data_IF_576968557365
#
_entry.id   IF_576968557365
#
_cell.length_a   1.000
_cell.length_b   1.000
_cell.length_c   1.000
_cell.angle_alpha   90.00
_cell.angle_beta   90.00
_cell.angle_gamma   90.00
#
_symmetry.space_group_name_H-M   'P 1'
#
loop_
_entity.id
_entity.type
_entity.pdbx_description
1 polymer ?
#
# COMPACT_ATOMS: atom_id res chain seq x y z
N UNK A 1 13.96 -28.41 -12.24
CA UNK A 1 13.01 -27.67 -12.59
C UNK A 1 12.34 -27.16 -12.06
N UNK A 2 12.98 -25.32 -12.51
CA UNK A 2 12.39 -24.18 -11.55
C UNK A 2 11.29 -23.58 -11.96
N UNK A 3 9.89 -24.54 -11.93
CA UNK A 3 8.50 -23.75 -11.52
C UNK A 3 8.65 -22.56 -10.54
N UNK A 4 9.17 -21.26 -11.73
CA UNK A 4 9.36 -19.79 -11.02
C UNK A 4 7.88 -19.52 -11.57
N UNK A 5 6.88 -19.22 -11.06
CA UNK A 5 5.70 -18.68 -11.39
C UNK A 5 6.16 -17.08 -11.26
N UNK A 6 5.88 -16.52 -12.39
CA UNK A 6 6.21 -14.91 -12.35
C UNK A 6 5.72 -14.20 -11.32
N UNK A 7 6.55 -12.92 -10.30
CA UNK A 7 6.38 -12.12 -9.68
C UNK A 7 4.98 -11.55 -9.81
N UNK A 8 3.74 -11.27 -8.86
CA UNK A 8 3.00 -10.26 -8.77
C UNK A 8 3.18 -8.83 -9.66
N UNK A 9 4.19 -8.17 -9.30
CA UNK A 9 5.27 -7.22 -10.15
C UNK A 9 5.65 -7.88 -10.94
N UNK A 10 6.16 -8.77 -12.19
CA UNK A 10 5.95 -8.88 -12.98
C UNK A 10 4.82 -9.07 -14.14
N UNK A 11 3.77 -9.90 -13.04
CA UNK A 11 2.36 -10.26 -13.74
C UNK A 11 1.17 -9.03 -14.21
N UNK A 12 1.76 -8.05 -12.68
CA UNK A 12 0.98 -6.68 -13.05
C UNK A 12 1.47 -5.33 -14.30
N UNK A 13 3.31 -5.74 -15.06
CA UNK A 13 3.68 -4.86 -15.98
C UNK A 13 4.70 -4.57 -15.24
N UNK A 14 4.89 -4.68 -13.84
CA UNK A 14 6.34 -4.09 -13.29
C UNK A 14 5.97 -2.49 -12.67
N UNK A 15 7.13 -1.63 -12.85
CA UNK A 15 7.57 -0.63 -12.25
C UNK A 15 6.52 0.40 -12.88
N UNK A 16 5.87 0.16 -14.23
CA UNK A 16 5.49 1.43 -14.77
C UNK A 16 3.64 1.40 -14.39
N UNK A 17 3.71 0.27 -14.49
CA UNK A 17 2.09 -0.14 -13.96
C UNK A 17 1.66 -0.25 -12.41
N UNK A 18 3.29 -0.16 -11.68
CA UNK A 18 3.05 0.40 -9.79
C UNK A 18 3.40 1.74 -9.80
N UNK A 19 3.73 2.60 -10.72
CA UNK A 19 3.98 3.81 -11.03
C UNK A 19 2.26 4.51 -11.14
N UNK A 20 1.63 4.25 -12.18
CA UNK A 20 0.60 4.35 -12.00
C UNK A 20 -0.44 4.09 -10.93
N UNK A 21 -0.56 2.90 -10.42
CA UNK A 21 -1.25 3.06 -9.38
C UNK A 21 -1.40 3.45 -8.46
N UNK A 22 0.00 3.79 -8.08
CA UNK A 22 0.70 4.68 -6.83
C UNK A 22 0.53 6.10 -7.17
N UNK A 23 -0.18 6.18 -8.30
CA UNK A 23 -0.04 8.45 -8.74
C UNK A 23 -1.77 8.11 -8.22
N UNK A 24 -2.46 7.30 -8.82
CA UNK A 24 -4.04 7.36 -8.29
C UNK A 24 -4.41 6.89 -6.78
N UNK A 25 -3.96 5.90 -6.74
CA UNK A 25 -3.94 5.93 -5.26
C UNK A 25 -3.81 7.17 -4.13
N UNK A 26 -2.75 7.64 -4.65
CA UNK A 26 -2.59 9.52 -3.78
C UNK A 26 -3.34 9.74 -4.05
N UNK A 27 -4.06 10.13 -5.29
CA UNK A 27 -5.49 11.29 -5.73
C UNK A 27 -6.84 11.14 -5.02
N UNK A 28 -6.84 9.58 -4.49
CA UNK A 28 -7.81 9.53 -3.85
C UNK A 28 -7.61 9.34 -2.18
N UNK A 29 -6.56 8.99 -1.93
CA UNK A 29 -6.01 9.70 -0.54
C UNK A 29 -5.97 10.87 0.00
N UNK A 30 -5.50 11.92 -1.32
CA UNK A 30 -5.50 12.75 -0.62
C UNK A 30 -7.10 14.24 -0.65
N UNK A 31 -8.03 13.06 -1.89
CA UNK A 31 -9.26 13.73 -1.90
C UNK A 31 -10.34 13.31 -0.48
N UNK A 32 -9.98 12.25 0.02
CA UNK A 32 -10.33 11.67 1.31
C UNK A 32 -10.36 12.88 2.62
N UNK A 33 -11.69 13.01 2.92
CA UNK A 33 -11.63 14.40 4.01
C UNK A 33 -11.11 13.37 5.48
N UNK A 34 -10.88 12.25 5.63
CA UNK A 34 -10.75 11.42 6.96
C UNK A 34 -9.18 11.08 6.62
N UNK A 35 -7.89 11.43 5.47
CA UNK A 35 -6.74 11.04 5.52
C UNK A 35 -6.40 12.14 5.09
N UNK A 36 -6.65 12.99 4.34
CA UNK A 36 -5.82 14.34 3.44
C UNK A 36 -5.20 14.66 4.71
N UNK A 37 -5.58 15.24 5.85
CA UNK A 37 -5.05 16.08 7.18
C UNK A 37 -3.67 14.99 7.57
N UNK A 38 -3.48 13.98 7.20
CA UNK A 38 -1.89 13.09 7.91
C UNK A 38 -1.09 13.49 6.57
N UNK A 39 -1.11 14.34 5.43
CA UNK A 39 -0.27 14.29 4.63
C UNK A 39 -0.31 15.88 4.66
N UNK A 40 -0.51 16.70 5.32
CA UNK A 40 -0.38 18.21 5.47
C UNK A 40 0.90 18.29 5.52
N UNK A 41 2.09 18.97 4.71
CA UNK A 41 3.57 19.15 4.61
C UNK A 41 4.66 18.09 4.10
N UNK A 42 3.96 16.78 3.55
CA UNK A 42 4.50 15.92 3.17
C UNK A 42 4.99 16.43 1.42
N UNK A 43 6.32 16.02 1.50
CA UNK A 43 6.44 16.09 0.33
C UNK A 43 6.61 15.20 -0.99
N UNK A 44 4.93 14.80 -1.14
CA UNK A 44 4.48 13.66 -2.07
C UNK A 44 5.23 13.11 -3.36
N UNK A 45 5.82 14.29 -4.00
CA UNK A 45 6.84 13.61 -4.78
C UNK A 45 7.80 12.27 -4.59
N UNK A 46 8.59 12.55 -2.87
CA UNK A 46 9.34 11.99 -2.52
C UNK A 46 8.37 10.94 -1.89
N UNK A 47 7.27 10.92 -1.26
CA UNK A 47 6.22 9.68 -0.49
C UNK A 47 6.14 8.92 -2.29
N UNK A 48 5.75 8.98 -3.06
CA UNK A 48 5.24 8.84 -4.08
C UNK A 48 6.10 7.51 -4.64
N UNK A 49 7.04 8.30 -4.37
CA UNK A 49 8.59 7.60 -5.17
C UNK A 49 8.78 6.24 -4.09
N UNK A 50 8.79 6.50 -2.66
CA UNK A 50 8.81 5.21 -1.83
C UNK A 50 7.69 4.76 -1.55
N UNK A 51 6.72 5.02 -1.86
CA UNK A 51 5.43 3.88 -1.81
C UNK A 51 5.39 2.81 -3.29
N UNK A 52 6.17 3.06 -4.48
CA UNK A 52 6.78 2.36 -5.96
C UNK A 52 7.28 1.53 -5.28
N UNK A 53 8.43 1.68 -4.79
CA UNK A 53 9.77 1.18 -4.04
C UNK A 53 8.89 0.21 -2.92
N UNK A 54 8.39 0.25 -2.53
CA UNK A 54 7.57 -0.23 -1.67
C UNK A 54 6.54 -1.11 -2.19
N UNK A 55 6.12 -1.22 -2.79
CA UNK A 55 4.79 -1.68 -3.47
C UNK A 55 6.01 -3.08 -4.55
N UNK A 56 6.89 -2.76 -5.05
CA UNK A 56 7.20 -3.02 -6.14
C UNK A 56 8.39 -3.78 -4.98
N UNK A 57 8.66 -4.05 -4.21
CA UNK A 57 9.57 -5.11 -3.44
C UNK A 57 8.85 -6.11 -2.28
N UNK A 58 7.10 -5.87 -2.49
CA UNK A 58 6.51 -6.12 -1.42
C UNK A 58 5.95 -7.17 -2.42
N UNK A 59 5.67 -7.23 -4.01
CA UNK A 59 5.21 -7.70 -5.07
C UNK A 59 5.85 -8.83 -5.48
N UNK A 60 7.09 -8.82 -5.01
CA UNK A 60 8.42 -9.80 -5.82
C UNK A 60 9.15 -9.00 -6.65
N UNK A 61 9.37 -7.60 -7.06
CA UNK A 61 10.07 -7.11 -7.84
C UNK A 61 11.63 -7.00 -7.32
N UNK A 62 12.68 -6.94 -8.44
CA UNK A 62 13.77 -7.20 -8.44
C UNK A 62 14.76 -6.45 -7.49
N UNK A 63 14.37 -5.28 -6.86
CA UNK A 63 14.63 -4.12 -5.81
C UNK A 63 14.78 -4.46 -4.40
N UNK A 64 14.79 -4.22 -3.17
CA UNK A 64 14.37 -4.27 -2.15
C UNK A 64 13.97 -2.45 -1.55
N UNK A 65 12.93 -2.61 -0.78
CA UNK A 65 12.59 -1.36 0.06
C UNK A 65 13.75 -0.93 0.70
N UNK A 66 13.95 0.09 0.91
CA UNK A 66 15.13 1.20 1.62
C UNK A 66 14.77 1.60 2.33
N UNK A 67 13.17 2.35 2.57
CA UNK A 67 12.95 3.36 3.48
C UNK A 67 13.08 2.59 4.75
N UNK A 68 12.34 3.55 6.01
CA UNK A 68 12.23 2.61 7.15
C UNK A 68 11.60 1.87 7.42
N UNK A 69 11.72 1.19 8.58
CA UNK A 69 10.26 0.31 8.86
C UNK A 69 9.09 1.06 8.41
N UNK A 70 8.09 0.27 8.76
CA UNK A 70 6.65 0.59 8.38
C UNK A 70 6.09 1.55 10.09
N UNK A 71 5.96 0.82 11.37
CA UNK A 71 6.27 1.09 12.06
C UNK A 71 6.98 2.21 12.92
N UNK A 72 7.76 2.49 12.40
CA UNK A 72 8.69 3.79 12.48
C UNK A 72 8.24 5.01 11.67
N UNK A 73 7.90 4.48 10.54
CA UNK A 73 7.36 5.84 10.10
C UNK A 73 6.01 6.10 9.78
N UNK A 74 4.89 5.26 10.77
CA UNK A 74 3.82 5.77 11.13
C UNK A 74 3.34 5.56 12.67
N UNK A 75 4.71 5.34 13.22
CA UNK A 75 4.55 5.41 15.25
C UNK A 75 3.84 7.41 15.55
N UNK A 76 2.90 7.08 16.18
CA UNK A 76 2.34 8.41 16.48
C UNK A 76 1.56 9.54 16.29
N UNK A 77 1.36 8.60 15.29
CA UNK A 77 0.87 9.93 14.12
C UNK A 77 -0.79 9.69 14.38
N UNK A 78 -1.24 8.55 15.24
CA UNK A 78 -2.39 8.18 15.50
C UNK A 78 -3.45 8.04 14.50
N UNK A 79 -3.16 6.96 13.71
CA UNK A 79 -3.68 6.41 12.25
C UNK A 79 -4.75 4.71 13.25
N UNK A 80 -5.77 5.27 13.06
CA UNK A 80 -6.75 4.34 13.31
C UNK A 80 -7.25 3.21 12.48
N UNK A 81 -7.47 2.06 12.68
CA UNK A 81 -7.81 0.98 11.84
C UNK A 81 -9.13 1.42 11.05
N UNK A 82 -9.83 1.91 10.93
CA UNK A 82 -10.48 2.95 10.07
C UNK A 82 -10.06 3.43 9.17
N UNK A 83 -8.90 4.26 9.62
CA UNK A 83 -7.88 5.03 8.69
C UNK A 83 -6.73 3.76 7.62
N UNK A 84 -6.33 2.82 8.28
CA UNK A 84 -5.72 2.16 7.26
C UNK A 84 -6.95 1.22 6.68
N UNK A 85 -8.09 1.26 7.16
CA UNK A 85 -9.47 0.35 5.97
C UNK A 85 -9.80 1.47 4.69
N UNK A 86 -9.72 2.76 5.03
CA UNK A 86 -9.63 3.60 4.03
C UNK A 86 -8.79 3.56 3.15
N UNK A 87 -7.58 3.77 3.50
CA UNK A 87 -6.26 3.21 2.36
C UNK A 87 -6.32 2.26 1.68
N UNK A 88 -6.44 1.14 2.64
CA UNK A 88 -6.73 -0.76 1.81
C UNK A 88 -7.80 -0.10 0.39
N UNK A 89 -8.85 0.14 0.86
CA UNK A 89 -9.78 0.32 -0.11
C UNK A 89 -9.76 1.18 -0.99
N UNK A 90 -9.29 2.62 -1.26
CA UNK A 90 -8.34 3.35 -2.50
C UNK A 90 -7.45 2.72 -2.93
N UNK A 91 -6.43 1.99 -2.36
CA UNK A 91 -5.53 0.89 -2.93
C UNK A 91 -6.16 0.06 -4.20
N UNK A 92 -7.55 -1.05 -3.18
CA UNK A 92 -8.11 -1.55 -4.20
C UNK A 92 -8.91 -1.27 -5.80
N UNK A 93 -9.46 0.59 -5.47
CA UNK A 93 -9.84 1.01 -6.70
C UNK A 93 -8.87 1.46 -7.09
N UNK A 94 -7.76 1.89 -6.98
CA UNK A 94 -6.42 2.40 -7.98
C UNK A 94 -5.80 1.01 -8.42
N UNK A 95 -6.33 -0.44 -8.20
CA UNK A 95 -5.96 -1.60 -8.78
C UNK A 95 -6.79 -1.25 -9.68
N UNK A 96 -8.12 -1.88 -9.28
CA UNK A 96 -9.05 -2.36 -9.94
C UNK A 96 -8.79 -1.24 -11.44
N UNK A 97 -9.05 0.33 -10.88
CA UNK A 97 -8.86 1.12 -12.41
C UNK A 97 -7.65 1.11 -13.15
N UNK A 98 -6.71 0.20 -12.90
CA UNK A 98 -5.29 0.14 -13.41
C UNK A 98 -5.73 -1.35 -14.43
N UNK A 99 -6.64 -1.76 -14.29
CA UNK A 99 -7.38 -3.22 -14.76
C UNK A 99 -6.58 -4.22 -14.30
N UNK A 100 -5.85 -4.30 -13.08
CA UNK A 100 -5.34 -5.47 -12.31
C UNK A 100 -7.01 -6.34 -12.19
N UNK A 101 -6.15 -7.55 -12.49
CA UNK A 101 -7.59 -8.42 -12.14
C UNK A 101 -8.19 -8.76 -10.78
N UNK A 102 -9.17 -8.93 -10.51
CA UNK A 102 -9.57 -9.17 -9.10
C UNK A 102 -8.86 -10.39 -8.02
N UNK A 103 -8.49 -11.25 -8.81
CA UNK A 103 -7.87 -11.99 -7.90
C UNK A 103 -6.54 -11.90 -7.93
N UNK A 104 -6.09 -11.09 -8.84
CA UNK A 104 -4.51 -9.95 -8.24
C UNK A 104 -4.58 -9.23 -7.31
N UNK A 105 -5.90 -8.38 -7.11
CA UNK A 105 -6.32 -7.19 -6.52
C UNK A 105 -6.04 -8.01 -4.87
N UNK A 106 -6.96 -8.82 -4.94
CA UNK A 106 -6.64 -9.52 -3.31
C UNK A 106 -5.63 -10.59 -3.07
N UNK A 107 -4.88 -10.82 -3.71
CA UNK A 107 -3.54 -11.33 -3.08
C UNK A 107 -2.74 -10.02 -3.13
N UNK A 108 -2.70 -8.95 -3.42
CA UNK A 108 -1.88 -7.86 -3.22
C UNK A 108 -2.38 -7.07 -2.03
N UNK A 109 -3.37 -6.85 -2.28
CA UNK A 109 -4.08 -7.18 -0.19
C UNK A 109 -4.00 -7.64 1.05
N UNK A 110 -3.80 -9.17 -0.07
CA UNK A 110 -3.43 -10.11 1.32
C UNK A 110 -1.94 -9.56 1.63
N UNK A 111 -0.95 -9.54 0.68
CA UNK A 111 0.57 -8.71 1.31
C UNK A 111 0.40 -7.64 2.09
N UNK A 112 -0.23 -6.84 2.14
CA UNK A 112 -0.23 -5.69 2.44
C UNK A 112 -1.14 -5.78 4.16
N UNK A 113 -1.78 -6.49 3.97
CA UNK A 113 -3.07 -6.51 5.32
C UNK A 113 -2.21 -6.53 6.60
N UNK A 114 -0.82 -7.45 6.71
CA UNK A 114 -0.52 -7.63 7.78
C UNK A 114 0.47 -6.69 8.95
N UNK A 115 -0.08 -5.46 7.50
CA UNK A 115 1.24 -4.25 7.91
C UNK A 115 -0.04 -3.02 8.82
N UNK A 116 -0.88 -3.64 9.16
CA UNK A 116 -1.84 -3.01 10.07
C UNK A 116 -1.46 -3.37 11.48
N UNK A 117 -0.92 -3.84 11.91
CA UNK A 117 -0.13 -4.02 12.91
C UNK A 117 1.14 -3.05 13.48
N UNK A 118 1.49 -2.83 12.75
CA UNK A 118 2.94 -2.22 12.40
C UNK A 118 2.12 -0.66 12.36
N UNK A 119 1.16 -0.28 11.31
CA UNK A 119 0.99 1.47 11.11
C UNK A 119 -0.14 1.91 12.11
N UNK A 120 -1.22 1.15 12.49
CA UNK A 120 -2.55 1.55 13.36
C UNK A 120 -1.88 1.77 15.13
N UNK A 121 -2.42 2.55 15.53
CA UNK A 121 -1.76 3.09 16.91
C UNK A 121 -2.42 2.19 17.86
N UNK A 122 -3.61 1.56 17.51
CA UNK A 122 -4.47 0.62 18.55
C UNK A 122 -3.98 -0.81 17.90
N UNK A 123 -3.06 -2.05 18.60
CA UNK A 123 -3.25 -3.66 18.20
C UNK A 123 -4.60 -3.72 18.13
N UNK A 124 -4.60 -4.66 17.32
CA UNK A 124 -5.96 -5.50 17.05
C UNK A 124 -7.09 -5.43 17.45
N UNK A 125 -8.32 -5.51 17.00
CA UNK A 125 -9.32 -5.29 17.71
C UNK A 125 -9.11 -6.58 18.50
N UNK A 126 -9.44 -6.76 19.72
CA UNK A 126 -9.81 -7.68 20.63
C UNK A 126 -10.71 -8.52 20.20
N UNK A 127 -10.73 -9.64 20.86
CA UNK A 127 -11.89 -10.84 20.06
C UNK A 127 -13.05 -10.52 20.59
N UNK A 128 -14.41 -10.61 19.77
CA UNK A 128 -15.41 -10.73 20.53
C UNK A 128 -15.70 -11.42 21.29
N UNK A 129 -15.83 -12.10 22.29
CA UNK A 129 -16.34 -13.17 22.50
C UNK A 129 -17.60 -13.72 22.66
#
# INVERSE_FOLDING_TARGET
MTDSSPSIYAEIGGYEAIEGVVHDFYERVLADADLCDFFTGTNMNRLKGKQVEFFSAALGGPEPYTGAAMKQVHQGRGISAHHFELVAGHLVNALTNAGVPPTTVDQIIAAVAPLADDITSGGAPAPVA
#
